data_IF_381554408369
#
_entry.id   IF_381554408369
#
_cell.length_a   1.000
_cell.length_b   1.000
_cell.length_c   1.000
_cell.angle_alpha   90.00
_cell.angle_beta   90.00
_cell.angle_gamma   90.00
#
_symmetry.space_group_name_H-M   'P 1'
#
loop_
_entity.id
_entity.type
_entity.pdbx_description
1 polymer ?
#
# COMPACT_ATOMS: atom_id res chain seq x y z
N UNK A 1 38.69 9.19 4.55
CA UNK A 1 38.10 10.42 4.21
C UNK A 1 37.21 9.71 2.59
N UNK A 2 36.22 9.41 2.97
CA UNK A 2 35.51 8.94 1.57
C UNK A 2 35.03 9.69 0.46
N UNK A 3 35.00 10.15 -0.43
CA UNK A 3 34.12 10.91 -1.67
C UNK A 3 33.58 9.94 -2.82
N UNK A 4 32.67 9.62 -1.36
CA UNK A 4 31.83 8.37 -2.36
C UNK A 4 30.42 9.10 -3.69
N UNK A 5 30.26 10.52 -3.46
CA UNK A 5 29.28 11.13 -4.20
C UNK A 5 29.98 12.34 -4.98
N UNK A 6 30.40 11.53 -6.16
CA UNK A 6 31.05 12.85 -7.35
C UNK A 6 30.59 13.15 -8.04
N UNK A 7 28.69 12.97 -8.56
CA UNK A 7 28.31 13.23 -9.75
C UNK A 7 26.83 13.08 -9.74
N UNK A 8 26.40 13.17 -8.73
CA UNK A 8 24.52 13.47 -7.82
C UNK A 8 24.66 13.47 -6.75
N UNK A 9 23.41 14.41 -6.04
CA UNK A 9 22.95 14.23 -5.01
C UNK A 9 22.89 12.97 -4.26
N UNK A 10 23.15 12.34 -3.17
CA UNK A 10 22.49 10.61 -2.96
C UNK A 10 21.16 10.74 -3.09
N UNK A 11 20.80 9.55 -3.49
CA UNK A 11 19.18 9.31 -3.07
C UNK A 11 19.26 8.79 -2.17
N UNK A 12 17.82 8.79 -1.54
CA UNK A 12 17.19 8.14 0.28
C UNK A 12 17.53 6.19 0.14
N UNK A 13 17.35 5.89 -1.45
CA UNK A 13 17.94 4.57 -0.98
C UNK A 13 19.49 4.22 -0.88
N UNK A 14 19.98 5.53 -1.23
CA UNK A 14 21.39 5.22 -1.20
C UNK A 14 22.27 5.41 0.22
N UNK A 15 21.09 6.92 0.84
CA UNK A 15 20.99 7.04 2.47
C UNK A 15 21.12 5.65 3.17
N UNK A 16 19.44 4.66 2.78
CA UNK A 16 19.43 3.54 3.35
C UNK A 16 20.13 2.53 3.12
N UNK A 17 21.04 2.14 2.25
CA UNK A 17 22.57 1.43 1.82
C UNK A 17 22.90 1.93 3.11
N UNK A 18 23.80 3.20 2.77
CA UNK A 18 25.05 3.46 3.67
C UNK A 18 24.39 2.89 5.59
N UNK A 19 23.02 3.59 5.79
CA UNK A 19 22.86 3.32 7.07
C UNK A 19 22.58 1.66 7.24
N UNK A 20 22.55 0.76 6.54
CA UNK A 20 22.27 -0.90 6.92
C UNK A 20 23.29 -1.42 6.44
N UNK A 21 24.47 -0.72 6.25
CA UNK A 21 25.92 -1.86 5.56
C UNK A 21 26.64 -1.51 6.63
N UNK A 22 26.88 -3.01 7.25
CA UNK A 22 27.99 -2.99 7.96
C UNK A 22 29.35 -2.79 7.88
N UNK A 23 30.18 -2.44 8.35
CA UNK A 23 31.55 -2.33 7.87
C UNK A 23 32.21 -4.34 7.78
N UNK A 24 31.43 -4.97 8.81
CA UNK A 24 31.82 -5.96 9.37
C UNK A 24 31.60 -7.81 8.39
N UNK A 25 30.11 -7.37 8.25
CA UNK A 25 29.37 -7.99 7.54
C UNK A 25 28.93 -8.04 5.71
N UNK A 26 28.70 -6.42 5.82
CA UNK A 26 27.61 -6.15 4.70
C UNK A 26 26.30 -5.86 5.10
N UNK A 27 25.53 -5.77 4.18
CA UNK A 27 23.97 -6.11 4.04
C UNK A 27 23.54 -7.37 4.77
N UNK A 28 22.48 -7.17 6.05
CA UNK A 28 21.69 -8.33 5.98
C UNK A 28 20.81 -9.28 5.10
N UNK A 29 20.39 -9.67 4.86
CA UNK A 29 19.40 -10.57 4.28
C UNK A 29 17.95 -9.60 4.13
N UNK A 30 17.38 -9.23 5.12
CA UNK A 30 16.38 -8.22 5.35
C UNK A 30 16.62 -7.16 4.32
N UNK A 31 17.55 -6.54 4.43
CA UNK A 31 18.58 -5.36 4.17
C UNK A 31 18.59 -5.56 2.67
N UNK A 32 19.42 -6.53 1.87
CA UNK A 32 19.66 -7.12 0.77
C UNK A 32 18.08 -7.16 0.15
N UNK A 33 17.25 -7.65 0.83
CA UNK A 33 15.86 -8.01 0.11
C UNK A 33 15.23 -6.41 -0.12
N UNK A 34 15.22 -6.10 1.06
CA UNK A 34 14.74 -4.65 0.81
C UNK A 34 15.32 -3.87 0.02
N UNK A 35 15.97 -3.86 -0.41
CA UNK A 35 17.25 -2.69 -1.51
C UNK A 35 16.74 -3.24 -2.83
N UNK A 36 16.67 -4.46 -2.82
CA UNK A 36 16.28 -5.25 -3.99
C UNK A 36 14.70 -4.93 -5.08
N UNK A 37 14.17 -4.68 -3.68
CA UNK A 37 12.69 -4.29 -3.74
C UNK A 37 12.27 -2.92 -3.85
N UNK A 38 13.37 -1.95 -3.45
CA UNK A 38 13.49 -0.86 -3.73
C UNK A 38 13.70 -0.51 -5.38
N UNK A 39 14.92 -0.84 -5.45
CA UNK A 39 15.00 -0.59 -7.03
C UNK A 39 14.39 -1.45 -7.85
N UNK A 40 13.46 -2.66 -7.49
CA UNK A 40 12.63 -2.95 -8.79
C UNK A 40 11.47 -2.05 -8.68
N UNK A 41 11.00 -1.47 -8.11
CA UNK A 41 10.01 -0.61 -7.95
C UNK A 41 10.46 1.12 -8.34
N UNK A 42 12.13 1.03 -8.55
CA UNK A 42 11.98 2.37 -9.45
C UNK A 42 12.40 2.30 -10.62
N UNK A 43 12.46 0.75 -11.07
CA UNK A 43 13.05 0.60 -12.03
C UNK A 43 11.43 -0.09 -12.44
N UNK A 44 10.43 -0.25 -12.28
CA UNK A 44 9.54 -0.60 -12.99
C UNK A 44 8.84 0.95 -14.05
N UNK A 45 8.60 0.47 -15.34
CA UNK A 45 8.41 1.23 -16.06
C UNK A 45 6.64 1.69 -16.00
N UNK A 46 7.19 3.55 -16.21
CA UNK A 46 6.27 4.28 -15.92
C UNK A 46 4.69 4.24 -16.65
N UNK A 47 3.59 3.99 -16.62
CA UNK A 47 2.70 4.01 -17.59
C UNK A 47 2.65 5.17 -17.85
N UNK A 48 2.15 4.94 -19.29
CA UNK A 48 1.78 6.36 -19.86
C UNK A 48 0.34 7.47 -19.47
N UNK A 49 1.26 8.68 -19.09
CA UNK A 49 0.45 9.68 -18.44
C UNK A 49 0.36 9.90 -16.76
N UNK A 50 1.61 8.88 -16.09
CA UNK A 50 1.84 8.83 -15.07
C UNK A 50 3.26 9.46 -14.44
N UNK A 51 3.93 9.90 -13.16
CA UNK A 51 4.70 10.27 -12.95
C UNK A 51 5.98 9.34 -12.63
N UNK A 52 6.92 8.75 -13.17
CA UNK A 52 7.78 8.11 -12.58
C UNK A 52 7.91 8.21 -11.15
N UNK A 53 8.31 6.79 -10.82
CA UNK A 53 8.42 6.28 -9.63
C UNK A 53 9.60 6.52 -8.60
N UNK A 54 9.07 7.41 -7.20
CA UNK A 54 10.51 7.77 -7.25
C UNK A 54 11.30 7.00 -6.16
N UNK A 55 12.77 7.19 -5.62
CA UNK A 55 12.87 6.49 -4.63
C UNK A 55 12.34 6.20 -2.99
N UNK A 56 11.72 7.64 -2.87
CA UNK A 56 10.90 7.97 -1.68
C UNK A 56 9.88 6.95 -1.67
N UNK A 57 8.95 6.85 -2.43
CA UNK A 57 7.88 5.76 -3.12
C UNK A 57 8.33 4.57 -2.68
N UNK A 58 9.30 4.26 -3.09
CA UNK A 58 10.19 2.90 -3.33
C UNK A 58 9.95 2.50 -1.55
N UNK A 59 10.61 3.52 -0.91
CA UNK A 59 11.10 3.53 0.86
C UNK A 59 9.85 3.40 1.19
N UNK A 60 8.73 3.86 1.12
CA UNK A 60 7.16 4.09 1.85
C UNK A 60 6.68 2.49 1.29
N UNK A 61 6.43 2.26 0.29
CA UNK A 61 6.21 0.85 -0.11
C UNK A 61 6.67 -0.34 0.35
N UNK A 62 8.24 -0.70 0.47
CA UNK A 62 8.61 -1.73 1.00
C UNK A 62 8.63 -1.57 2.49
N UNK A 63 8.77 -0.30 3.25
CA UNK A 63 8.92 -0.48 4.76
C UNK A 63 7.76 0.71 5.14
N UNK A 64 6.08 0.47 5.21
CA UNK A 64 5.62 1.08 5.07
C UNK A 64 4.92 1.78 6.40
N UNK A 65 5.54 0.58 7.53
CA UNK A 65 5.80 0.99 8.96
C UNK A 65 6.84 1.71 9.81
N UNK A 66 8.14 1.85 8.71
CA UNK A 66 8.88 2.65 8.84
C UNK A 66 9.37 4.19 9.36
N UNK A 67 9.77 4.11 10.50
CA UNK A 67 9.82 5.95 10.50
C UNK A 67 11.51 6.68 9.84
N UNK A 68 11.80 5.44 8.74
CA UNK A 68 13.07 5.46 8.44
C UNK A 68 13.09 7.39 7.77
N UNK A 69 12.19 7.46 6.61
CA UNK A 69 11.73 8.37 6.12
C UNK A 69 11.77 9.85 6.96
N UNK A 70 10.90 9.92 8.01
CA UNK A 70 10.55 10.81 8.65
C UNK A 70 12.21 11.24 9.59
N UNK A 71 13.49 10.35 9.59
CA UNK A 71 14.21 10.30 10.49
C UNK A 71 15.38 11.04 9.58
N UNK A 72 15.37 10.53 8.24
CA UNK A 72 16.51 11.33 7.05
C UNK A 72 15.33 12.41 6.60
N UNK A 73 14.70 12.49 7.07
CA UNK A 73 13.83 14.49 7.06
C UNK A 73 12.84 14.36 5.17
N UNK A 74 12.63 13.06 4.64
CA UNK A 74 12.18 12.72 3.43
C UNK A 74 10.86 12.67 3.32
N UNK A 75 9.80 12.15 4.62
CA UNK A 75 8.84 12.68 4.38
C UNK A 75 7.86 13.55 4.51
N UNK A 76 7.44 13.24 3.24
CA UNK A 76 6.19 14.76 3.01
C UNK A 76 5.02 14.76 3.92
N UNK A 77 4.53 15.93 4.57
CA UNK A 77 3.06 16.26 4.48
C UNK A 77 1.92 15.57 3.60
N UNK A 78 2.10 15.47 2.90
CA UNK A 78 1.13 14.64 1.96
C UNK A 78 1.38 12.99 1.95
N UNK A 79 2.41 12.37 2.34
CA UNK A 79 2.12 11.30 2.45
C UNK A 79 1.96 10.89 3.52
N UNK A 80 1.78 11.79 4.82
CA UNK A 80 0.66 11.49 6.31
C UNK A 80 -0.40 11.27 6.12
N UNK A 81 -1.05 11.64 4.52
CA UNK A 81 -2.22 11.58 4.34
C UNK A 81 -3.04 10.52 3.75
N UNK A 82 -2.16 10.27 2.58
CA UNK A 82 -2.38 9.37 1.87
C UNK A 82 -2.43 7.83 1.87
N UNK A 83 -1.95 7.10 3.37
CA UNK A 83 -1.81 6.20 4.05
C UNK A 83 -3.16 6.19 5.12
N UNK A 84 -3.68 7.34 5.53
CA UNK A 84 -4.84 7.08 6.12
C UNK A 84 -5.80 7.26 4.74
N UNK A 85 -6.05 7.89 3.92
CA UNK A 85 -6.74 7.94 3.31
C UNK A 85 -7.04 6.53 2.06
N UNK A 86 -6.37 5.69 2.21
CA UNK A 86 -5.97 4.20 2.04
C UNK A 86 -6.73 3.44 2.17
N UNK A 87 -6.60 3.82 3.34
CA UNK A 87 -7.31 2.63 4.78
C UNK A 87 -8.48 2.98 4.98
N UNK A 88 -8.87 3.95 5.32
CA UNK A 88 -10.06 4.48 5.37
C UNK A 88 -11.23 4.00 3.37
N UNK A 89 -10.41 3.95 2.52
CA UNK A 89 -10.65 3.99 1.21
C UNK A 89 -11.34 1.95 1.34
N UNK A 90 -10.11 1.62 1.32
CA UNK A 90 -10.42 -0.01 2.12
C UNK A 90 -11.85 -0.61 2.54
N UNK A 91 -11.71 0.38 4.04
CA UNK A 91 -12.77 0.15 4.80
C UNK A 91 -14.09 0.85 3.71
N UNK A 92 -14.12 1.58 3.36
CA UNK A 92 -15.05 1.76 2.72
C UNK A 92 -15.69 0.97 1.51
N UNK A 93 -15.07 0.10 1.07
CA UNK A 93 -15.21 -0.93 0.24
C UNK A 93 -15.53 -2.46 0.80
N UNK A 94 -14.96 -2.40 1.84
CA UNK A 94 -15.16 -3.67 2.57
C UNK A 94 -16.97 -3.11 2.61
N UNK A 95 -17.48 -2.02 3.56
CA UNK A 95 -18.69 -1.50 3.88
C UNK A 95 -19.67 -1.79 2.60
N UNK A 96 -19.52 -1.22 1.63
CA UNK A 96 -20.02 -1.07 0.34
C UNK A 96 -20.18 -2.36 0.09
N UNK A 97 -19.49 -3.22 0.21
CA UNK A 97 -19.89 -5.02 -0.43
C UNK A 97 -20.63 -5.70 0.68
N UNK A 98 -20.50 -5.43 1.84
CA UNK A 98 -21.22 -6.15 3.36
C UNK A 98 -22.91 -5.31 2.63
N UNK A 99 -23.01 -4.32 2.90
CA UNK A 99 -24.18 -3.88 2.56
C UNK A 99 -24.95 -4.58 1.07
N UNK A 100 -24.52 -4.44 0.47
CA UNK A 100 -24.25 -5.05 -0.79
C UNK A 100 -25.40 -6.70 -0.91
N UNK A 101 -24.38 -7.77 -0.24
CA UNK A 101 -24.87 -8.58 0.58
C UNK A 101 -25.98 -9.26 1.28
N UNK A 102 -26.21 -8.00 2.01
CA UNK A 102 -27.01 -8.01 3.03
C UNK A 102 -28.71 -7.51 2.12
N UNK A 103 -28.49 -6.68 1.56
CA UNK A 103 -29.30 -6.36 0.61
C UNK A 103 -29.87 -7.34 -0.34
N UNK A 104 -29.18 -7.79 -0.90
CA UNK A 104 -29.53 -9.28 -1.94
C UNK A 104 -30.10 -10.53 -1.06
N UNK A 105 -29.55 -10.49 0.56
CA UNK A 105 -29.97 -11.58 1.26
C UNK A 105 -31.62 -11.21 2.08
N UNK A 106 -31.58 -9.65 1.87
CA UNK A 106 -33.19 -9.28 2.37
C UNK A 106 -34.38 -9.39 1.25
N UNK A 107 -33.88 -9.25 0.09
CA UNK A 107 -34.39 -9.28 -1.08
C UNK A 107 -35.29 -10.48 -1.45
N UNK A 108 -34.45 -11.35 -0.90
CA UNK A 108 -34.12 -13.20 -1.29
C UNK A 108 -35.26 -13.10 -0.37
N UNK A 109 -35.13 -13.23 1.15
CA UNK A 109 -36.01 -12.91 2.11
C UNK A 109 -37.57 -12.88 1.90
N UNK A 110 -37.49 -11.29 1.33
CA UNK A 110 -38.84 -10.95 1.00
C UNK A 110 -39.97 -11.37 -0.35
N UNK A 111 -38.84 -12.23 -1.22
CA UNK A 111 -39.27 -13.07 -2.39
C UNK A 111 -39.65 -14.66 -1.58
N UNK A 112 -38.98 -14.48 -0.61
CA UNK A 112 -39.67 -16.18 -0.19
C UNK A 112 -41.25 -16.09 1.00
N UNK A 113 -40.98 -14.78 1.88
CA UNK A 113 -42.20 -14.68 2.29
C UNK A 113 -43.21 -14.31 1.19
N UNK A 114 -43.17 -13.72 -0.11
CA UNK A 114 -44.34 -13.48 -0.99
C UNK A 114 -44.80 -14.75 -0.84
N UNK A 115 -44.04 -15.34 -1.74
CA UNK A 115 -44.30 -17.31 -2.08
C UNK A 115 -44.88 -18.06 -1.18
N UNK A 116 -44.41 -18.10 0.27
CA UNK A 116 -45.19 -18.66 1.66
C UNK A 116 -46.96 -17.90 1.65
N UNK A 117 -46.91 -16.45 1.47
CA UNK A 117 -48.26 -16.08 1.53
C UNK A 117 -49.07 -16.44 0.70
N UNK A 118 -48.52 -16.39 -0.26
CA UNK A 118 -49.94 -17.05 -1.49
C UNK A 118 -49.48 -18.70 -1.50
N UNK A 119 -49.01 -19.40 -1.32
CA UNK A 119 -49.61 -20.46 -0.88
C UNK A 119 -50.29 -20.69 0.19
N UNK A 120 -50.27 -19.98 1.19
CA UNK A 120 -51.44 -20.05 2.54
C UNK A 120 -52.70 -19.49 1.56
N UNK A 121 -52.40 -18.45 0.93
CA UNK A 121 -53.90 -17.92 0.41
C UNK A 121 -54.60 -19.40 -0.81
N UNK A 122 -54.09 -19.85 -1.13
CA UNK A 122 -54.60 -20.69 -2.46
C UNK A 122 -54.80 -22.40 -1.47
N UNK A 123 -54.70 -23.05 -0.07
CA UNK A 123 -55.16 -23.57 0.17
C UNK A 123 -56.36 -22.95 1.06
N UNK A 124 -56.76 -22.16 1.10
CA UNK A 124 -58.18 -21.17 1.82
C UNK A 124 -59.60 -22.01 0.82
#
# INVERSE_FOLDING_TARGET
>A
KQTKFKDAPPTVIDIFKDTHCSSKSGFNEQATDAIAQMEAYVAEPTKEGQDPKTPVQAIAHVMPKSTFLSNVGMQSAAMKRNAKAAAMNDHVNELESELQADKKGSDGLRSQLADVQKQLEDQK
#
